data_IF_575579568579
#
_entry.id   IF_575579568579
#
_cell.length_a   1.000
_cell.length_b   1.000
_cell.length_c   1.000
_cell.angle_alpha   90.00
_cell.angle_beta   90.00
_cell.angle_gamma   90.00
#
_symmetry.space_group_name_H-M   'P 1'
#
loop_
_entity.id
_entity.type
_entity.pdbx_description
1 polymer ?
#
# COMPACT_ATOMS: atom_id res chain seq x y z
N UNK A 1 2.96 -20.22 25.13
CA UNK A 1 2.02 -19.44 25.15
C UNK A 1 2.24 -18.30 24.50
N UNK A 2 1.99 -17.92 23.81
CA UNK A 2 1.76 -16.60 22.73
C UNK A 2 1.01 -15.64 23.55
N UNK A 3 1.52 -15.05 25.05
CA UNK A 3 0.29 -13.83 25.37
C UNK A 3 -0.34 -12.78 24.20
N UNK A 4 -1.15 -12.68 24.17
CA UNK A 4 -2.63 -12.55 23.37
C UNK A 4 -2.28 -10.85 23.81
N UNK A 5 -1.73 -10.20 22.87
CA UNK A 5 -1.76 -8.27 22.88
C UNK A 5 -2.57 -7.95 22.64
N UNK A 6 -3.52 -7.62 23.97
CA UNK A 6 -5.04 -6.69 23.52
C UNK A 6 -4.77 -5.33 22.96
N UNK A 7 -4.83 -5.14 22.05
CA UNK A 7 -4.79 -2.88 21.89
C UNK A 7 -5.70 -2.88 23.39
N UNK A 8 -4.63 -1.54 24.08
CA UNK A 8 -5.67 -0.85 25.27
C UNK A 8 -5.83 0.35 24.45
N UNK A 9 -7.54 0.84 24.64
CA UNK A 9 -7.68 2.25 23.46
C UNK A 9 -8.82 2.69 24.96
N UNK A 10 -8.93 2.45 26.07
CA UNK A 10 -9.65 2.65 26.85
C UNK A 10 -9.46 4.09 27.44
N UNK A 11 -8.27 4.94 26.83
CA UNK A 11 -7.71 6.55 27.10
C UNK A 11 -8.34 7.49 25.77
N UNK A 12 -9.30 6.33 24.89
CA UNK A 12 -8.88 6.89 23.83
C UNK A 12 -10.43 8.12 23.33
N UNK A 13 -10.44 9.16 23.64
CA UNK A 13 -11.24 10.08 23.38
C UNK A 13 -11.86 10.32 22.01
N UNK A 14 -12.62 9.56 21.51
CA UNK A 14 -13.24 10.00 19.72
C UNK A 14 -13.64 10.49 19.38
N UNK A 15 -14.09 11.72 20.19
CA UNK A 15 -14.53 12.81 20.23
C UNK A 15 -13.17 13.83 19.45
N UNK A 16 -11.89 14.04 19.99
CA UNK A 16 -11.26 14.29 19.62
C UNK A 16 -9.94 14.08 18.86
N UNK A 17 -10.46 12.51 18.23
CA UNK A 17 -9.47 11.91 16.83
C UNK A 17 -9.40 12.40 16.05
N UNK A 18 -7.87 13.09 15.96
CA UNK A 18 -7.87 13.75 14.20
C UNK A 18 -6.94 12.57 13.29
N UNK A 19 -7.67 11.89 12.41
CA UNK A 19 -6.91 10.90 11.38
C UNK A 19 -6.40 11.25 10.35
N UNK A 20 -6.54 12.50 10.09
CA UNK A 20 -5.22 13.31 9.08
C UNK A 20 -4.00 13.40 9.60
N UNK A 21 -3.89 13.69 10.87
CA UNK A 21 -3.34 13.71 11.81
C UNK A 21 -1.72 12.83 11.03
N UNK A 22 -0.59 13.20 10.55
CA UNK A 22 0.48 12.35 10.36
C UNK A 22 1.55 12.00 11.49
N UNK A 23 1.20 12.65 12.16
CA UNK A 23 2.16 12.29 13.80
C UNK A 23 1.12 10.90 14.55
N UNK A 24 0.05 10.98 14.30
CA UNK A 24 -0.96 9.59 15.06
C UNK A 24 0.10 8.50 14.11
N UNK A 25 0.54 8.28 12.60
CA UNK A 25 0.94 7.29 11.80
C UNK A 25 2.13 7.40 12.41
N UNK A 26 3.05 8.48 12.46
CA UNK A 26 4.61 8.01 12.82
C UNK A 26 5.37 7.55 14.18
N UNK A 27 4.33 8.52 15.26
CA UNK A 27 4.40 8.37 16.71
C UNK A 27 3.54 7.39 17.56
N UNK A 28 1.98 8.04 16.98
CA UNK A 28 1.63 7.36 17.91
C UNK A 28 0.39 6.40 17.96
N UNK A 29 -0.35 5.52 18.50
CA UNK A 29 -1.47 4.71 18.07
C UNK A 29 -2.34 4.24 17.28
N UNK A 30 -2.24 3.92 16.04
CA UNK A 30 -3.30 4.37 15.11
C UNK A 30 -4.31 3.24 14.87
N UNK A 31 -3.69 1.94 15.77
CA UNK A 31 -4.66 0.40 16.05
C UNK A 31 -5.34 0.66 17.27
N UNK A 32 -4.91 1.87 18.00
CA UNK A 32 -6.01 1.98 19.22
C UNK A 32 -6.83 2.88 19.12
N UNK A 33 -6.33 3.79 18.45
CA UNK A 33 -7.46 4.64 17.82
C UNK A 33 -8.80 4.09 16.84
N UNK A 34 -8.63 3.05 15.72
CA UNK A 34 -9.25 2.50 15.12
C UNK A 34 -10.13 1.29 15.55
N UNK A 35 -9.45 0.59 16.94
CA UNK A 35 -10.17 -0.46 18.29
C UNK A 35 -11.07 0.84 18.58
N UNK A 36 -11.15 1.87 18.79
CA UNK A 36 -11.80 2.75 19.56
C UNK A 36 -13.65 3.13 18.85
N UNK A 37 -13.13 3.14 17.90
CA UNK A 37 -13.75 3.97 16.86
C UNK A 37 -14.40 2.42 16.40
N UNK A 38 -13.82 1.34 16.13
CA UNK A 38 -14.97 -0.36 15.81
C UNK A 38 -15.78 -0.30 16.68
N UNK A 39 -15.42 0.01 18.19
CA UNK A 39 -16.18 -0.21 19.56
C UNK A 39 -17.79 1.03 19.54
N UNK A 40 -17.05 2.26 19.48
CA UNK A 40 -18.07 3.22 19.84
C UNK A 40 -18.78 4.07 18.68
N UNK A 41 -18.25 4.21 17.60
CA UNK A 41 -18.84 4.41 16.43
C UNK A 41 -18.00 4.06 15.14
N UNK A 42 -18.45 3.09 14.41
CA UNK A 42 -17.88 2.42 13.57
C UNK A 42 -18.61 2.83 11.92
N UNK A 43 -19.41 3.87 12.19
CA UNK A 43 -19.77 5.40 11.21
C UNK A 43 -19.27 6.08 12.03
N UNK A 44 -17.83 7.08 11.76
CA UNK A 44 -18.01 8.09 12.73
C UNK A 44 -17.80 9.28 11.35
N UNK A 45 -18.10 10.49 12.08
CA UNK A 45 -17.73 12.00 11.17
C UNK A 45 -17.03 12.76 11.82
N UNK A 46 -15.82 13.05 11.00
CA UNK A 46 -14.62 13.64 11.27
C UNK A 46 -14.50 14.86 10.35
N UNK A 47 -14.71 16.51 11.32
CA UNK A 47 -15.11 17.18 10.60
C UNK A 47 -13.74 17.89 10.44
N UNK A 48 -13.37 18.73 8.83
CA UNK A 48 -12.53 19.22 8.71
C UNK A 48 -11.90 20.33 9.07
N UNK A 49 -13.41 20.86 8.71
CA UNK A 49 -13.23 22.61 8.91
C UNK A 49 -14.82 22.88 8.69
N UNK A 50 -15.62 24.26 8.51
CA UNK A 50 -16.45 24.54 8.96
C UNK A 50 -17.50 24.03 7.77
N UNK A 51 -16.83 23.65 6.45
CA UNK A 51 -17.72 22.90 5.15
C UNK A 51 -16.83 21.22 4.88
N UNK A 52 -15.99 21.07 5.87
CA UNK A 52 -15.35 19.72 4.49
C UNK A 52 -15.53 18.94 5.89
N UNK A 53 -15.74 17.63 5.79
CA UNK A 53 -15.96 16.29 6.71
C UNK A 53 -15.86 14.89 5.68
N UNK A 54 -15.52 14.39 6.73
CA UNK A 54 -16.12 12.82 5.83
C UNK A 54 -16.02 11.82 7.07
N UNK A 55 -16.89 10.63 6.55
CA UNK A 55 -16.91 9.40 7.45
C UNK A 55 -16.36 8.53 7.03
N UNK A 56 -15.36 7.95 8.79
CA UNK A 56 -14.65 6.96 8.62
C UNK A 56 -15.33 5.55 8.71
N UNK A 57 -15.09 4.73 8.00
CA UNK A 57 -15.99 3.31 7.87
C UNK A 57 -14.97 1.96 8.82
N UNK A 58 -15.55 1.62 9.50
CA UNK A 58 -13.99 1.11 10.41
C UNK A 58 -14.09 -0.37 10.58
N UNK A 59 -15.46 -1.12 10.59
CA UNK A 59 -15.49 -2.66 10.39
C UNK A 59 -16.28 -3.23 9.48
N UNK A 60 -15.08 -4.28 9.41
CA UNK A 60 -14.85 -5.07 8.42
C UNK A 60 -15.73 -5.13 7.10
N UNK A 61 -17.31 -5.19 7.83
CA UNK A 61 -18.18 -5.88 6.51
C UNK A 61 -18.87 -4.55 6.20
N UNK A 62 -18.73 -3.26 6.68
CA UNK A 62 -19.26 -2.37 6.02
C UNK A 62 -18.16 -1.35 5.16
N UNK A 63 -16.19 -1.60 5.29
CA UNK A 63 -15.57 -1.35 4.43
C UNK A 63 -16.06 -2.37 3.23
N UNK A 64 -15.90 -3.39 3.49
CA UNK A 64 -16.50 -4.49 2.19
C UNK A 64 -17.73 -4.23 1.14
N UNK A 65 -18.79 -3.31 1.72
CA UNK A 65 -19.99 -3.00 1.38
C UNK A 65 -19.52 -1.70 0.71
N UNK A 66 -18.33 -0.80 1.02
CA UNK A 66 -18.43 0.47 0.59
C UNK A 66 -17.32 0.16 -1.03
N UNK A 67 -16.67 -0.84 -0.59
CA UNK A 67 -15.34 -1.14 -1.60
C UNK A 67 -15.93 -1.90 -2.77
N UNK A 68 -17.23 -2.60 -2.57
CA UNK A 68 -17.67 -3.36 -3.49
C UNK A 68 -19.01 -2.73 -4.65
N UNK A 69 -19.37 -1.94 -3.82
CA UNK A 69 -20.55 -1.18 -4.45
C UNK A 69 -20.01 0.45 -4.99
N UNK A 70 -19.39 0.07 -6.26
CA UNK A 70 -19.08 1.33 -7.02
C UNK A 70 -19.93 2.17 -7.46
N UNK A 71 -21.44 1.59 -7.40
CA UNK A 71 -22.62 2.47 -8.42
C UNK A 71 -22.88 3.26 -7.28
N UNK A 72 -23.05 3.01 -5.51
CA UNK A 72 -23.25 3.73 -4.52
C UNK A 72 -21.58 4.91 -4.26
N UNK A 73 -20.92 4.35 -4.35
CA UNK A 73 -19.59 4.57 -3.80
C UNK A 73 -18.79 5.21 -4.79
N UNK A 74 -18.18 5.78 -5.68
CA UNK A 74 -17.87 6.20 -6.58
C UNK A 74 -16.30 6.57 -6.18
N UNK A 75 -15.40 6.36 -6.95
CA UNK A 75 -13.77 6.59 -6.80
C UNK A 75 -13.15 7.43 -7.76
N UNK A 76 -14.64 7.88 -8.88
CA UNK A 76 -13.96 9.19 -9.55
C UNK A 76 -13.58 10.25 -9.14
N UNK A 77 -13.86 11.09 -7.97
CA UNK A 77 -13.98 11.60 -7.28
C UNK A 77 -12.70 12.36 -6.54
N UNK A 78 -11.74 10.83 -6.66
CA UNK A 78 -10.41 10.66 -5.73
C UNK A 78 -10.74 9.32 -4.92
N UNK A 79 -9.32 9.08 -4.09
CA UNK A 79 -9.06 7.85 -3.40
C UNK A 79 -8.56 8.28 -2.39
N UNK A 80 -8.24 9.28 -2.24
CA UNK A 80 -7.35 9.43 -1.14
C UNK A 80 -7.65 10.58 -0.79
N UNK A 81 -7.25 10.59 1.08
CA UNK A 81 -7.96 11.81 2.07
C UNK A 81 -7.34 13.08 1.49
N UNK A 82 -6.00 12.93 0.67
CA UNK A 82 -5.37 14.37 0.57
C UNK A 82 -5.56 15.11 -0.27
N UNK A 83 -6.95 14.09 -0.99
CA UNK A 83 -7.72 14.98 -2.47
C UNK A 83 -9.22 15.43 -1.72
N UNK A 84 -8.92 14.86 -0.59
CA UNK A 84 -10.72 15.32 0.40
C UNK A 84 -11.30 16.97 -0.09
N UNK A 85 -12.85 16.95 -0.21
CA UNK A 85 -12.93 17.90 -1.53
C UNK A 85 -12.40 19.02 -2.53
N UNK A 86 -11.69 18.38 -3.30
CA UNK A 86 -10.82 18.68 -4.65
C UNK A 86 -11.53 17.55 -5.46
N UNK A 87 -11.82 17.44 -6.45
CA UNK A 87 -11.63 16.47 -7.09
C UNK A 87 -10.69 16.15 -8.11
N UNK A 88 -10.68 14.75 -8.19
CA UNK A 88 -9.19 14.70 -8.69
C UNK A 88 -8.69 14.60 -10.55
N UNK A 89 -7.86 15.16 -10.57
CA UNK A 89 -8.05 15.30 -12.30
C UNK A 89 -7.79 14.34 -13.11
N UNK A 90 -7.24 13.29 -12.05
CA UNK A 90 -7.36 11.80 -12.73
C UNK A 90 -8.48 10.68 -12.91
N UNK A 91 -9.47 11.57 -12.32
CA UNK A 91 -11.09 10.80 -12.55
C UNK A 91 -11.44 10.23 -13.85
N UNK A 92 -12.10 9.02 -14.21
CA UNK A 92 -12.33 8.55 -14.99
C UNK A 92 -11.22 8.48 -15.83
N UNK A 93 -9.85 8.28 -15.55
CA UNK A 93 -8.63 8.73 -16.82
C UNK A 93 -7.55 7.38 -16.41
N UNK A 94 -6.94 7.43 -15.01
CA UNK A 94 -6.44 6.64 -14.12
C UNK A 94 -7.12 5.38 -14.01
N UNK A 95 -6.82 4.07 -13.90
CA UNK A 95 -7.35 3.00 -13.50
C UNK A 95 -8.14 2.80 -12.46
N UNK A 96 -6.44 3.53 -11.43
CA UNK A 96 -7.72 3.44 -9.81
C UNK A 96 -8.82 4.45 -9.32
N UNK A 97 -9.21 5.17 -10.23
CA UNK A 97 -9.59 6.17 -9.77
C UNK A 97 -10.73 6.79 -10.93
N UNK A 98 -11.16 5.44 -11.57
CA UNK A 98 -12.17 5.40 -13.15
C UNK A 98 -12.91 3.77 -12.58
N UNK A 99 -14.42 4.38 -12.90
CA UNK A 99 -15.40 3.13 -12.34
C UNK A 99 -15.86 2.63 -13.73
N UNK A 100 -16.72 0.95 -13.12
CA UNK A 100 -16.92 0.48 -14.30
C UNK A 100 -17.90 0.93 -15.31
N UNK A 101 -18.26 1.05 -16.52
CA UNK A 101 -17.61 -0.06 -17.70
C UNK A 101 -15.97 0.46 -17.80
N UNK A 102 -15.77 1.86 -17.87
CA UNK A 102 -14.25 2.01 -18.24
C UNK A 102 -13.15 1.27 -17.65
N UNK A 103 -12.96 1.22 -16.34
CA UNK A 103 -12.37 0.52 -15.47
C UNK A 103 -11.86 -0.74 -16.01
N UNK A 104 -13.08 -1.63 -16.21
CA UNK A 104 -12.72 -3.00 -16.95
C UNK A 104 -12.10 -3.19 -18.08
N UNK A 105 -12.45 -2.20 -19.12
CA UNK A 105 -11.94 -2.13 -20.25
C UNK A 105 -10.20 -2.17 -19.90
N UNK A 106 -9.90 -0.57 -19.46
CA UNK A 106 -8.36 -0.69 -19.07
C UNK A 106 -7.88 -1.65 -18.10
N UNK A 107 -8.75 -2.85 -17.04
CA UNK A 107 -8.06 -3.54 -16.24
C UNK A 107 -7.94 -4.33 -17.37
N UNK A 108 -8.45 -5.25 -18.17
CA UNK A 108 -8.49 -6.31 -18.94
C UNK A 108 -7.31 -5.91 -19.55
N UNK A 109 -6.77 -4.93 -20.30
CA UNK A 109 -5.66 -4.82 -21.42
C UNK A 109 -4.31 -4.61 -20.27
N UNK A 110 -4.32 -4.84 -19.62
CA UNK A 110 -3.19 -4.17 -18.30
C UNK A 110 -2.87 -5.46 -17.39
N UNK A 111 -3.74 -6.36 -17.43
CA UNK A 111 -3.88 -7.75 -16.35
C UNK A 111 -2.87 -8.87 -17.10
N UNK A 112 -2.26 -8.82 -18.36
CA UNK A 112 -1.11 -9.40 -18.79
C UNK A 112 -0.14 -9.03 -17.98
N UNK A 113 0.04 -8.04 -17.90
CA UNK A 113 1.32 -7.49 -17.49
C UNK A 113 2.04 -7.79 -15.93
N UNK A 114 0.65 -8.48 -14.70
CA UNK A 114 0.29 -8.63 -13.22
C UNK A 114 -0.21 -10.22 -13.57
N UNK A 115 0.58 -10.75 -13.89
CA UNK A 115 -0.24 -12.29 -13.68
C UNK A 115 1.46 -12.89 -13.44
N UNK A 116 1.16 -14.66 -12.45
CA UNK A 116 2.05 -15.23 -11.90
C UNK A 116 3.41 -15.10 -13.06
N UNK A 117 2.88 -15.41 -14.27
CA UNK A 117 3.75 -15.93 -14.84
C UNK A 117 5.25 -14.53 -15.64
N UNK A 118 4.46 -13.02 -15.28
CA UNK A 118 5.06 -11.90 -15.69
C UNK A 118 6.28 -11.69 -14.34
N UNK A 119 6.14 -12.67 -13.57
CA UNK A 119 6.76 -11.76 -12.02
C UNK A 119 8.22 -13.12 -12.34
N UNK A 120 7.54 -14.29 -12.44
CA UNK A 120 8.02 -15.37 -12.58
C UNK A 120 9.64 -16.17 -13.18
N UNK A 121 9.39 -15.11 -14.43
CA UNK A 121 10.50 -14.78 -15.53
C UNK A 121 11.75 -14.39 -14.92
N UNK A 122 11.63 -13.63 -14.03
CA UNK A 122 12.31 -12.94 -13.26
C UNK A 122 12.88 -13.12 -12.06
N UNK A 123 12.51 -14.52 -11.63
CA UNK A 123 12.54 -15.20 -10.20
C UNK A 123 14.17 -15.48 -9.99
N UNK A 124 14.76 -15.34 -10.40
CA UNK A 124 16.00 -16.06 -10.19
C UNK A 124 17.27 -14.53 -9.93
N UNK A 125 16.94 -13.39 -11.12
CA UNK A 125 16.94 -12.36 -10.72
C UNK A 125 16.89 -11.32 -9.95
N UNK A 126 15.26 -11.72 -9.07
CA UNK A 126 15.04 -10.70 -7.74
C UNK A 126 15.62 -11.78 -6.82
N UNK A 127 15.90 -12.91 -6.80
CA UNK A 127 16.19 -13.42 -5.57
C UNK A 127 17.58 -13.20 -5.81
N UNK A 128 18.57 -13.34 -7.01
CA UNK A 128 20.00 -12.47 -6.56
C UNK A 128 20.40 -11.19 -6.13
N UNK A 129 19.16 -10.54 -6.41
CA UNK A 129 18.84 -9.13 -5.93
C UNK A 129 18.45 -8.91 -4.33
N UNK A 130 17.36 -10.10 -4.05
CA UNK A 130 17.14 -10.12 -2.51
C UNK A 130 18.47 -10.27 -1.42
N UNK A 131 19.26 -11.32 -2.42
CA UNK A 131 20.76 -11.68 -1.45
C UNK A 131 21.85 -10.28 -1.45
N UNK A 132 21.59 -10.09 -2.45
CA UNK A 132 22.81 -8.42 -2.55
C UNK A 132 22.14 -7.35 -1.85
N UNK A 133 21.13 -7.16 -1.41
CA UNK A 133 20.51 -6.63 -0.49
C UNK A 133 20.63 -7.03 0.82
N UNK A 134 20.23 -8.39 1.36
CA UNK A 134 19.80 -8.43 2.41
C UNK A 134 21.49 -9.06 3.08
N UNK A 135 22.54 -9.82 2.36
CA UNK A 135 23.55 -10.62 3.30
C UNK A 135 24.68 -9.25 3.82
N UNK A 136 24.79 -8.14 3.56
CA UNK A 136 25.57 -7.22 4.20
C UNK A 136 24.64 -7.34 5.58
N UNK A 137 23.89 -7.35 5.96
CA UNK A 137 23.66 -7.63 7.33
C UNK A 137 24.17 -8.18 8.31
N UNK A 138 24.63 -8.99 7.76
CA UNK A 138 25.75 -10.27 8.53
C UNK A 138 27.24 -9.19 8.91
N UNK A 139 27.40 -8.56 8.48
CA UNK A 139 28.28 -7.67 8.52
C UNK A 139 27.64 -6.82 10.30
N UNK A 140 28.45 -6.20 11.18
CA UNK A 140 28.37 -5.85 12.14
C UNK A 140 28.11 -4.27 11.92
N UNK A 141 28.21 -3.57 11.34
CA UNK A 141 27.07 -2.77 10.68
C UNK A 141 26.06 -2.35 10.63
N UNK A 142 25.49 -4.10 10.58
CA UNK A 142 23.90 -4.24 9.83
C UNK A 142 23.81 -3.69 8.78
N UNK A 143 22.34 -3.44 8.19
CA UNK A 143 21.82 -2.27 7.33
C UNK A 143 20.76 -1.91 7.89
N UNK A 144 20.09 -0.89 7.27
CA UNK A 144 19.08 -0.62 7.13
C UNK A 144 17.75 -1.18 6.27
N UNK A 145 16.67 -2.30 6.75
CA UNK A 145 16.34 -3.44 6.31
C UNK A 145 14.83 -2.67 5.53
N UNK A 146 14.50 -1.37 5.83
CA UNK A 146 13.49 -0.43 5.59
C UNK A 146 14.04 -0.40 3.61
N UNK A 147 15.10 0.01 3.68
CA UNK A 147 16.02 0.74 2.46
C UNK A 147 16.25 -0.74 1.43
N UNK A 148 16.66 -1.56 2.17
CA UNK A 148 16.45 -2.86 1.23
C UNK A 148 14.93 -3.63 0.71
N UNK A 149 14.41 -2.72 1.80
CA UNK A 149 13.48 -3.52 0.55
C UNK A 149 12.63 -2.92 -0.11
N UNK A 150 12.63 -1.12 -0.01
CA UNK A 150 12.12 -0.05 -1.24
C UNK A 150 13.04 -0.36 -2.24
N UNK A 151 14.13 -0.32 -2.28
CA UNK A 151 14.88 -1.05 -3.86
C UNK A 151 15.03 -2.31 -3.89
N UNK A 152 14.53 -3.50 -3.81
CA UNK A 152 13.94 -4.61 -3.98
C UNK A 152 12.29 -4.12 -4.45
N UNK A 153 11.75 -3.40 -3.89
CA UNK A 153 10.24 -3.37 -4.54
C UNK A 153 10.41 -2.45 -5.73
N UNK A 154 11.13 -1.77 -5.81
CA UNK A 154 11.24 -0.82 -6.96
C UNK A 154 12.32 -1.62 -8.15
N UNK A 155 13.01 -2.36 -7.70
CA UNK A 155 13.70 -3.53 -8.80
C UNK A 155 12.27 -4.38 -9.68
N UNK A 156 11.57 -4.79 -8.60
CA UNK A 156 10.62 -5.40 -9.32
C UNK A 156 9.80 -5.21 -10.00
N UNK A 157 9.05 -3.87 -9.53
CA UNK A 157 8.35 -2.59 -10.83
C UNK A 157 9.29 -2.02 -11.83
N UNK A 158 10.91 -2.10 -11.91
CA UNK A 158 11.66 -2.47 -12.95
C UNK A 158 11.22 -2.93 -13.99
N UNK A 159 10.84 -4.23 -13.43
CA UNK A 159 10.87 -5.62 -14.68
C UNK A 159 9.75 -5.38 -15.15
N UNK A 160 8.51 -4.55 -14.67
CA UNK A 160 6.85 -4.23 -15.42
C UNK A 160 7.05 -3.42 -16.51
N UNK A 161 7.33 -2.60 -15.59
CA UNK A 161 8.30 -1.13 -16.60
C UNK A 161 9.01 -0.79 -17.15
N UNK A 162 10.42 -2.11 -17.35
CA UNK A 162 11.23 -2.07 -18.08
C UNK A 162 12.40 -0.53 -17.71
N UNK A 163 12.48 -0.25 -16.59
CA UNK A 163 12.95 0.77 -15.95
C UNK A 163 14.89 0.48 -15.74
N UNK A 164 15.34 1.48 -16.09
CA UNK A 164 17.07 1.69 -15.90
C UNK A 164 17.08 1.24 -14.49
N UNK A 165 18.29 0.77 -13.71
CA UNK A 165 18.71 0.71 -12.47
C UNK A 165 18.93 1.69 -11.68
N UNK A 166 19.55 2.44 -12.64
CA UNK A 166 20.14 4.14 -12.48
C UNK A 166 19.09 4.94 -11.97
N UNK A 167 17.65 4.51 -12.39
CA UNK A 167 16.77 5.90 -11.99
C UNK A 167 16.01 5.64 -10.84
N UNK A 168 16.57 4.42 -10.16
CA UNK A 168 15.22 3.78 -9.05
C UNK A 168 15.94 4.85 -7.42
N UNK A 169 16.92 5.22 -7.22
CA UNK A 169 17.12 6.21 -6.20
C UNK A 169 16.37 7.12 -5.79
N UNK A 170 15.97 7.51 -7.80
CA UNK A 170 15.47 9.42 -7.70
C UNK A 170 13.93 8.77 -7.61
N UNK A 171 13.58 7.69 -8.29
CA UNK A 171 12.58 6.81 -8.28
C UNK A 171 11.76 6.95 -7.06
N UNK A 172 11.81 6.27 -6.55
CA UNK A 172 11.97 5.48 -4.98
C UNK A 172 11.61 6.99 -4.00
N UNK A 173 12.72 7.85 -3.65
CA UNK A 173 12.09 9.67 -3.11
C UNK A 173 10.70 10.16 -3.61
N UNK A 174 11.29 10.21 -5.01
CA UNK A 174 9.82 11.32 -5.22
C UNK A 174 8.35 10.01 -5.37
N UNK A 175 8.66 9.14 -5.36
CA UNK A 175 7.17 8.17 -5.21
C UNK A 175 7.01 8.18 -3.49
N UNK A 176 7.76 8.29 -2.61
CA UNK A 176 7.34 8.57 -1.25
C UNK A 176 6.95 10.19 -1.22
N UNK A 177 7.84 10.99 -1.34
CA UNK A 177 6.80 12.20 -1.08
C UNK A 177 5.77 12.52 -1.78
N UNK A 178 5.48 11.60 -2.82
CA UNK A 178 4.15 11.52 -3.32
C UNK A 178 2.60 11.28 -2.49
N UNK A 179 3.43 10.20 -1.64
CA UNK A 179 2.47 8.94 -0.94
C UNK A 179 2.50 9.62 0.93
N UNK A 180 3.58 10.67 0.67
CA UNK A 180 3.93 11.30 2.33
C UNK A 180 4.64 12.57 2.56
N UNK A 181 4.03 13.40 1.80
CA UNK A 181 4.42 14.46 1.47
C UNK A 181 4.54 15.61 2.51
N UNK A 182 3.99 15.10 4.08
CA UNK A 182 3.85 15.73 5.47
C UNK A 182 4.97 15.44 5.87
N UNK A 183 5.53 13.89 5.77
CA UNK A 183 6.91 13.23 6.34
C UNK A 183 8.61 14.23 6.68
N UNK A 184 8.86 13.79 7.82
CA UNK A 184 9.91 15.20 7.68
C UNK A 184 10.75 15.11 6.75
N UNK A 185 11.27 13.79 6.99
CA UNK A 185 12.73 13.20 5.75
C UNK A 185 12.33 13.54 4.68
N UNK A 186 10.95 13.73 3.82
CA UNK A 186 10.78 13.83 2.74
C UNK A 186 9.86 15.10 1.55
N UNK A 187 9.37 15.73 3.18
CA UNK A 187 9.28 17.32 2.40
C UNK A 187 10.55 18.48 2.44
N UNK A 188 9.94 19.17 1.25
CA UNK A 188 10.80 20.08 1.23
C UNK A 188 10.90 20.93 2.24
N UNK A 189 12.63 21.66 2.30
CA UNK A 189 13.00 22.06 3.39
C UNK A 189 11.91 23.38 4.43
N UNK A 190 10.93 24.01 2.89
CA UNK A 190 10.23 25.13 3.45
C UNK A 190 9.02 24.72 4.33
N UNK A 191 9.16 23.27 4.19
CA UNK A 191 7.56 22.09 4.84
C UNK A 191 6.76 22.84 4.07
N UNK A 192 6.60 23.11 2.63
CA UNK A 192 5.42 23.29 2.00
C UNK A 192 4.95 22.14 1.30
N UNK A 193 3.88 21.46 1.96
CA UNK A 193 3.47 19.98 1.52
C UNK A 193 2.61 20.26 0.01
N UNK A 194 1.87 20.98 -0.10
CA UNK A 194 1.65 21.32 -1.31
C UNK A 194 2.93 21.32 -2.69
N UNK A 195 3.85 22.09 -2.28
CA UNK A 195 5.29 22.16 -3.11
C UNK A 195 5.94 21.11 -3.20
N UNK A 196 5.51 20.08 -2.36
CA UNK A 196 6.49 19.11 -2.30
C UNK A 196 5.74 17.87 -2.94
N UNK A 197 4.44 18.24 -2.65
CA UNK A 197 3.60 17.27 -3.84
C UNK A 197 3.87 17.32 -5.05
N UNK A 198 3.59 18.71 -5.94
CA UNK A 198 4.05 19.38 -7.36
C UNK A 198 5.23 19.10 -7.51
N UNK A 199 6.22 19.52 -6.70
CA UNK A 199 7.62 18.64 -7.54
C UNK A 199 7.86 17.78 -7.63
N UNK A 200 7.39 16.26 -6.27
CA UNK A 200 7.26 14.58 -6.97
C UNK A 200 6.35 14.50 -8.27
N UNK A 201 4.98 15.14 -8.35
CA UNK A 201 4.33 15.11 -9.83
C UNK A 201 4.66 15.66 -10.48
N UNK A 202 5.87 16.62 -11.02
CA UNK A 202 6.18 17.28 -11.72
C UNK A 202 7.55 16.37 -12.62
N UNK A 203 7.92 16.12 -11.81
CA UNK A 203 9.22 15.08 -11.71
C UNK A 203 8.80 13.90 -12.91
N UNK A 204 8.04 13.11 -11.73
CA UNK A 204 7.80 11.60 -11.93
C UNK A 204 6.97 11.36 -13.39
N UNK A 205 6.01 12.62 -13.37
CA UNK A 205 5.27 12.88 -15.09
C UNK A 205 6.01 13.33 -15.92
N UNK A 206 7.12 14.25 -16.06
CA UNK A 206 8.05 14.42 -17.00
C UNK A 206 8.82 13.04 -16.79
N UNK A 207 9.29 12.68 -16.43
CA UNK A 207 9.85 10.80 -16.23
C UNK A 207 9.09 10.00 -17.55
N UNK A 208 8.19 9.59 -16.87
CA UNK A 208 7.08 8.87 -17.64
C UNK A 208 6.89 9.57 -19.41
N UNK A 209 6.65 10.97 -19.55
CA UNK A 209 6.37 12.01 -20.67
C UNK A 209 7.80 11.32 -21.50
N UNK A 210 8.54 11.52 -21.04
CA UNK A 210 9.92 11.10 -21.96
C UNK A 210 10.10 9.25 -22.29
N UNK A 211 9.73 8.25 -21.32
CA UNK A 211 9.46 7.11 -21.78
C UNK A 211 8.12 7.09 -22.67
N UNK A 212 7.35 7.66 -22.55
CA UNK A 212 6.29 7.41 -23.52
C UNK A 212 6.56 7.92 -24.86
N UNK A 213 7.25 8.87 -25.12
CA UNK A 213 7.92 9.49 -26.25
C UNK A 213 8.65 8.71 -27.30
N UNK A 214 9.85 7.94 -26.03
CA UNK A 214 10.91 6.60 -26.37
C UNK A 214 9.95 4.99 -27.17
N UNK A 215 8.55 5.17 -26.13
CA UNK A 215 7.84 3.69 -26.74
C UNK A 215 7.50 3.71 -28.07
N UNK A 216 7.12 5.53 -28.42
CA UNK A 216 6.16 5.45 -29.64
C UNK A 216 7.40 5.88 -30.53
N UNK A 217 8.46 5.62 -30.98
CA UNK A 217 9.33 5.44 -31.83
C UNK A 217 9.92 4.57 -31.82
N UNK A 218 10.00 3.61 -30.82
CA UNK A 218 10.68 2.35 -30.63
C UNK A 218 9.55 1.35 -29.70
N UNK A 219 8.94 1.18 -30.15
CA UNK A 219 7.48 0.29 -28.99
C UNK A 219 8.33 -1.36 -28.94
N UNK A 220 8.18 -1.32 -27.48
CA UNK A 220 8.28 -2.61 -26.53
C UNK A 220 7.34 -3.86 -26.12
N UNK A 221 8.02 -4.77 -25.43
CA UNK A 221 6.90 -5.63 -25.07
C UNK A 221 6.16 -5.48 -23.96
N UNK A 222 6.29 -3.82 -23.62
CA UNK A 222 6.49 -3.41 -21.88
C UNK A 222 4.71 -3.19 -21.84
N UNK A 223 4.41 -2.67 -20.83
CA UNK A 223 3.37 -1.49 -20.50
C UNK A 223 2.88 -0.59 -21.18
N UNK A 224 4.08 -0.30 -21.26
CA UNK A 224 3.70 1.56 -21.60
C UNK A 224 3.30 1.07 -22.88
N UNK A 225 4.41 0.54 -23.87
CA UNK A 225 3.62 -0.05 -25.01
C UNK A 225 2.33 -0.27 -25.59
N UNK A 226 1.56 -1.31 -24.51
CA UNK A 226 0.52 -1.52 -24.63
C UNK A 226 -0.82 -0.75 -24.08
N UNK A 227 -0.43 0.64 -23.40
CA UNK A 227 -1.21 1.81 -23.24
C UNK A 227 -1.13 2.60 -24.10
N UNK A 228 -0.34 2.68 -24.83
CA UNK A 228 -0.33 3.37 -26.37
C UNK A 228 -1.10 2.87 -27.27
N UNK A 229 -1.54 1.67 -27.48
CA UNK A 229 -2.08 0.57 -28.44
C UNK A 229 -3.97 0.35 -28.19
N UNK A 230 -3.86 0.80 -26.49
CA UNK A 230 -5.38 0.33 -25.73
C UNK A 230 -6.44 1.82 -26.55
N UNK A 231 -7.12 0.51 -26.70
CA UNK A 231 -8.64 1.87 -27.17
C UNK A 231 -9.46 1.26 -26.28
N UNK A 232 -10.09 2.55 -25.63
CA UNK A 232 -11.55 2.51 -24.66
C UNK A 232 -12.58 3.07 -26.04
N UNK A 233 -13.67 2.68 -25.54
CA UNK A 233 -14.68 3.28 -26.24
C UNK A 233 -14.43 3.65 -27.54
N UNK A 234 -13.68 2.99 -28.34
CA UNK A 234 -13.59 3.10 -29.84
C UNK A 234 -12.01 4.22 -30.12
N UNK A 235 -11.50 4.89 -28.61
CA UNK A 235 -10.67 5.85 -29.07
C UNK A 235 -9.65 5.61 -28.47
N UNK A 236 -8.26 5.48 -29.12
CA UNK A 236 -7.23 5.47 -28.77
C UNK A 236 -6.65 6.34 -27.10
N UNK A 237 -6.24 5.63 -26.01
CA UNK A 237 -5.73 6.17 -24.87
C UNK A 237 -4.79 7.51 -25.13
N UNK A 238 -5.00 8.84 -24.45
CA UNK A 238 -4.74 9.54 -24.51
C UNK A 238 -3.32 9.47 -23.89
N UNK A 239 -1.91 10.83 -24.26
CA UNK A 239 -0.64 10.53 -23.79
C UNK A 239 -0.79 10.58 -22.06
N UNK A 240 -1.53 11.50 -21.47
CA UNK A 240 -1.94 12.57 -20.10
C UNK A 240 -2.32 10.91 -19.34
N UNK A 241 -3.63 10.21 -20.07
CA UNK A 241 -4.38 8.86 -19.49
C UNK A 241 -2.91 8.30 -19.60
N UNK A 242 -2.17 7.99 -20.40
CA UNK A 242 -1.24 6.84 -20.20
C UNK A 242 -0.03 6.97 -19.35
N UNK A 243 0.47 8.30 -19.24
CA UNK A 243 1.37 9.13 -18.23
C UNK A 243 0.87 8.34 -16.61
N UNK A 244 -0.75 8.99 -16.55
CA UNK A 244 -1.38 9.04 -14.88
C UNK A 244 -1.35 7.60 -14.77
N UNK A 245 -1.57 6.76 -15.72
CA UNK A 245 -1.58 5.01 -15.39
C UNK A 245 -0.25 4.56 -15.10
N UNK A 246 0.85 4.84 -15.89
CA UNK A 246 1.87 4.46 -15.54
C UNK A 246 2.65 5.16 -13.98
N UNK A 247 2.50 6.12 -13.57
CA UNK A 247 2.52 7.01 -12.68
C UNK A 247 1.48 6.10 -11.10
N UNK A 248 0.30 5.47 -11.73
CA UNK A 248 -0.65 4.80 -10.31
C UNK A 248 0.25 3.75 -10.66
N UNK A 249 0.64 2.98 -11.28
CA UNK A 249 1.04 1.74 -11.26
C UNK A 249 2.76 1.47 -10.44
N UNK A 250 3.63 2.56 -10.57
CA UNK A 250 4.86 2.70 -10.10
C UNK A 250 4.28 3.42 -8.53
N UNK A 251 3.51 3.70 -8.12
CA UNK A 251 2.85 4.15 -7.14
C UNK A 251 2.86 3.10 -6.05
N UNK A 252 1.83 1.66 -6.50
CA UNK A 252 1.24 0.63 -6.61
C UNK A 252 2.39 -0.30 -6.30
N UNK A 253 3.32 -0.50 -7.09
CA UNK A 253 4.84 -1.27 -7.01
C UNK A 253 5.08 -0.89 -5.52
N UNK A 254 5.77 0.91 -5.79
CA UNK A 254 6.87 0.93 -5.04
C UNK A 254 6.72 1.12 -3.59
N UNK A 255 5.44 1.90 -3.20
CA UNK A 255 5.20 2.65 -1.85
C UNK A 255 4.20 1.32 -0.99
N UNK A 256 4.12 0.15 -1.14
CA UNK A 256 3.33 -0.64 -0.53
C UNK A 256 4.07 -1.85 0.37
N UNK A 257 4.23 -2.37 -0.89
CA UNK A 257 5.26 -4.23 -0.27
C UNK A 257 6.54 -3.59 -0.12
N UNK A 258 7.61 -2.52 0.39
CA UNK A 258 8.20 -2.63 1.11
C UNK A 258 7.84 -3.21 2.65
N UNK A 259 6.50 -2.11 2.71
CA UNK A 259 6.46 -1.83 4.54
C UNK A 259 6.05 -3.38 4.64
N UNK A 260 5.12 -4.19 3.89
CA UNK A 260 4.83 -5.54 4.40
C UNK A 260 6.34 -6.15 4.70
N UNK A 261 7.04 -6.20 4.17
CA UNK A 261 8.77 -6.74 4.16
C UNK A 261 9.46 -5.98 5.38
N UNK A 262 9.36 -5.16 5.48
CA UNK A 262 9.39 -4.57 6.87
C UNK A 262 8.82 -4.67 8.24
N UNK A 263 7.56 -4.45 7.90
CA UNK A 263 6.68 -4.39 9.39
C UNK A 263 6.69 -6.68 9.97
N UNK A 264 6.48 -6.90 8.51
CA UNK A 264 6.35 -8.21 8.90
C UNK A 264 7.91 -8.77 10.00
N UNK A 265 9.14 -8.61 9.09
CA UNK A 265 10.39 -8.97 9.93
C UNK A 265 10.67 -8.37 10.82
N UNK A 266 10.51 -6.91 11.63
CA UNK A 266 9.58 -6.28 12.62
C UNK A 266 9.63 -7.42 14.04
N UNK A 267 7.75 -7.91 13.45
CA UNK A 267 7.46 -8.81 14.30
C UNK A 267 7.96 -10.14 14.34
N UNK A 268 8.69 -10.72 13.00
CA UNK A 268 9.18 -11.77 13.48
C UNK A 268 10.45 -11.63 14.25
N UNK A 269 10.94 -10.62 14.38
CA UNK A 269 12.11 -10.65 15.73
C UNK A 269 12.02 -10.64 17.20
N UNK A 270 10.44 -10.10 17.05
CA UNK A 270 9.95 -10.22 18.80
C UNK A 270 9.34 -11.75 18.84
N UNK A 271 9.31 -12.68 17.92
CA UNK A 271 8.68 -14.00 18.14
C UNK A 271 9.66 -15.11 17.88
N UNK A 272 10.84 -14.72 17.44
CA UNK A 272 11.63 -15.89 16.83
C UNK A 272 10.96 -16.23 15.22
N UNK A 273 10.15 -15.61 14.61
CA UNK A 273 9.62 -16.91 13.56
C UNK A 273 10.21 -17.12 12.53
N UNK A 274 11.00 -16.29 12.41
CA UNK A 274 12.01 -16.74 11.22
C UNK A 274 12.39 -18.41 10.89
N UNK A 275 13.02 -18.66 12.24
CA UNK A 275 13.11 -20.37 12.51
C UNK A 275 11.79 -21.02 12.63
N UNK A 276 10.48 -20.13 13.13
CA UNK A 276 9.78 -21.02 13.15
C UNK A 276 8.99 -21.89 11.52
N UNK A 277 9.14 -20.44 10.91
CA UNK A 277 8.95 -20.49 9.29
C UNK A 277 9.75 -21.37 8.32
N UNK A 278 11.21 -21.32 9.06
CA UNK A 278 11.96 -22.30 8.54
C UNK A 278 11.93 -23.93 8.67
N UNK A 279 11.05 -24.04 9.87
CA UNK A 279 10.71 -25.29 10.44
C UNK A 279 9.77 -25.73 9.83
N UNK A 280 8.90 -24.82 9.39
CA UNK A 280 7.32 -25.60 8.27
C UNK A 280 7.12 -24.66 6.94
N UNK A 281 8.49 -24.35 6.15
CA UNK A 281 8.04 -23.99 4.92
C UNK A 281 7.24 -24.11 4.26
N UNK A 282 6.16 -25.20 4.32
CA UNK A 282 4.82 -25.54 4.03
C UNK A 282 3.79 -24.29 4.36
N UNK A 283 4.22 -23.78 5.21
CA UNK A 283 3.21 -22.26 6.21
C UNK A 283 3.76 -21.16 5.16
N UNK A 284 4.56 -21.03 4.47
CA UNK A 284 4.65 -19.88 3.94
C UNK A 284 3.89 -19.28 2.88
N UNK A 285 2.72 -20.09 1.78
CA UNK A 285 1.66 -19.24 1.54
C UNK A 285 0.66 -18.92 2.54
N UNK A 286 0.60 -19.39 3.78
CA UNK A 286 -0.58 -18.85 5.15
C UNK A 286 0.36 -17.41 5.65
N UNK A 287 1.86 -17.84 5.70
CA UNK A 287 2.49 -16.78 6.31
C UNK A 287 2.48 -15.40 5.34
N UNK A 288 2.76 -15.47 4.03
CA UNK A 288 2.67 -14.02 3.47
C UNK A 288 1.14 -13.38 3.10
N UNK A 289 0.09 -14.08 3.26
CA UNK A 289 -1.30 -13.49 3.73
C UNK A 289 -1.73 -12.79 5.03
N UNK A 290 -0.78 -13.75 5.63
CA UNK A 290 -0.64 -13.13 7.09
C UNK A 290 0.61 -11.49 7.39
N UNK A 291 0.96 -11.56 6.46
CA UNK A 291 2.11 -10.92 6.42
C UNK A 291 1.12 -9.15 5.81
N UNK A 292 0.81 -9.91 4.89
CA UNK A 292 -0.51 -8.57 4.04
C UNK A 292 -1.25 -8.35 4.89
N UNK A 293 -2.02 -9.12 5.82
CA UNK A 293 -2.81 -8.81 6.75
C UNK A 293 -2.36 -8.44 8.49
N UNK A 294 -1.18 -7.79 7.92
CA UNK A 294 -0.42 -7.64 9.66
C UNK A 294 -0.06 -6.09 9.11
N UNK A 295 0.33 -6.23 8.16
CA UNK A 295 0.97 -5.19 7.90
C UNK A 295 -0.32 -3.76 7.27
N UNK A 296 -1.09 -4.51 6.48
CA UNK A 296 -2.17 -3.46 5.79
C UNK A 296 -1.34 -2.15 5.26
N UNK A 297 -0.48 -1.92 4.37
CA UNK A 297 0.09 -1.27 4.19
C UNK A 297 -0.79 0.37 3.42
N UNK A 298 -1.64 0.09 3.02
CA UNK A 298 -2.55 1.16 2.57
C UNK A 298 -3.85 1.33 3.81
N UNK A 299 -3.87 2.52 4.47
CA UNK A 299 -4.36 2.14 5.19
C UNK A 299 -5.77 3.11 5.29
N UNK A 300 -6.25 3.55 4.10
CA UNK A 300 -7.42 4.07 3.80
C UNK A 300 -7.55 4.02 2.52
N UNK A 301 -8.93 4.27 1.75
CA UNK A 301 -9.17 4.47 0.39
C UNK A 301 -10.91 5.50 0.80
N UNK A 302 -10.82 6.58 -0.07
CA UNK A 302 -12.07 7.36 -0.22
C UNK A 302 -12.97 7.06 -1.21
N UNK A 303 -13.94 7.43 -1.23
CA UNK A 303 -15.18 7.10 -2.30
C UNK A 303 -16.29 8.33 -1.69
N UNK A 304 -17.05 8.99 -2.49
CA UNK A 304 -18.25 9.34 -2.74
C UNK A 304 -19.15 8.83 -2.30
N UNK A 305 -20.50 9.10 -1.89
CA UNK A 305 -21.30 8.76 -2.14
C UNK A 305 -22.21 8.97 -3.85
N UNK A 306 -22.81 8.63 -4.16
CA UNK A 306 -23.52 9.06 -5.37
C UNK A 306 -24.90 9.26 -5.67
N UNK A 307 -25.81 8.81 -4.07
CA UNK A 307 -27.10 9.03 -4.09
C UNK A 307 -27.18 9.05 -2.47
N UNK A 308 -28.05 9.37 -1.92
CA UNK A 308 -28.40 9.38 -0.64
C UNK A 308 -28.42 7.85 -0.40
N UNK A 309 -27.97 7.41 1.03
CA UNK A 309 -27.87 5.73 1.31
C UNK A 309 -28.07 5.86 2.88
N UNK A 310 -27.59 4.86 3.10
CA UNK A 310 -27.27 4.26 4.54
C UNK A 310 -26.10 3.73 4.81
N UNK A 311 -25.39 3.62 6.05
CA UNK A 311 -24.32 2.23 6.74
C UNK A 311 -24.52 2.50 7.82
N UNK A 312 -25.06 1.21 8.87
CA UNK A 312 -25.50 0.86 9.68
C UNK A 312 -26.78 1.39 10.32
N UNK A 313 -27.49 2.00 9.70
CA UNK A 313 -28.89 3.75 10.15
C UNK A 313 -28.18 4.81 9.95
N UNK A 314 -26.72 4.81 9.51
CA UNK A 314 -26.05 6.38 9.80
C UNK A 314 -26.43 6.78 8.09
N UNK A 315 -27.04 7.87 7.96
CA UNK A 315 -27.63 8.54 6.36
C UNK A 315 -26.25 9.46 6.12
N UNK A 316 -25.81 8.42 4.84
CA UNK A 316 -24.90 8.90 4.37
C UNK A 316 -25.38 10.09 2.62
N UNK A 317 -25.29 11.32 3.03
CA UNK A 317 -26.04 12.09 2.07
C UNK A 317 -25.19 12.27 0.17
N UNK A 318 -25.86 11.91 -0.59
CA UNK A 318 -25.14 12.13 -1.97
C UNK A 318 -24.04 13.11 -1.96
N UNK A 319 -23.06 13.47 -2.40
CA UNK A 319 -21.79 14.06 -2.42
C UNK A 319 -20.73 13.70 -1.81
N UNK A 320 -20.97 12.98 -0.24
CA UNK A 320 -20.28 12.80 1.20
C UNK A 320 -19.09 11.97 0.78
N UNK A 321 -18.36 12.24 1.10
CA UNK A 321 -17.07 11.61 1.34
C UNK A 321 -16.93 10.78 2.24
N UNK A 322 -16.20 9.02 2.05
CA UNK A 322 -16.56 8.06 2.88
C UNK A 322 -14.77 7.53 3.05
N UNK A 323 -14.66 7.84 4.08
CA UNK A 323 -13.26 7.10 3.98
C UNK A 323 -13.40 5.41 4.81
N UNK A 324 -12.96 4.63 3.63
CA UNK A 324 -12.84 3.18 4.51
C UNK A 324 -11.39 2.97 4.94
N UNK A 325 -11.41 2.24 6.29
CA UNK A 325 -9.84 2.17 7.22
C UNK A 325 -9.72 1.07 6.74
N UNK A 326 -9.06 0.16 5.59
CA UNK A 326 -8.23 -1.10 5.66
C UNK A 326 -7.58 -1.39 6.63
N UNK A 327 -6.69 -0.66 7.35
CA UNK A 327 -6.36 -1.45 8.72
C UNK A 327 -6.60 -1.27 9.77
N UNK A 328 -7.63 -0.93 9.77
CA UNK A 328 -9.08 -1.14 10.86
C UNK A 328 -9.78 -2.60 10.80
N UNK A 329 -10.32 -2.80 9.54
CA UNK A 329 -10.85 -3.94 8.75
C UNK A 329 -10.13 -5.02 9.04
N UNK A 330 -8.75 -5.31 9.18
CA UNK A 330 -8.16 -6.02 8.80
C UNK A 330 -7.59 -6.23 10.63
N UNK A 331 -8.27 -5.92 11.73
CA UNK A 331 -8.36 -5.96 13.04
C UNK A 331 -9.24 -6.28 13.43
N UNK A 332 -10.61 -6.26 12.78
CA UNK A 332 -11.99 -6.15 13.29
C UNK A 332 -12.10 -7.87 13.96
N UNK A 333 -12.31 -7.41 15.52
CA UNK A 333 -12.79 -8.55 16.02
C UNK A 333 -13.44 -9.41 15.77
N UNK A 334 -14.84 -9.26 14.87
CA UNK A 334 -15.90 -9.97 14.37
C UNK A 334 -15.54 -11.00 13.61
N UNK A 335 -14.26 -11.00 12.57
CA UNK A 335 -13.61 -11.14 11.86
C UNK A 335 -12.41 -12.39 12.20
N UNK A 336 -11.67 -11.78 12.69
CA UNK A 336 -10.15 -11.83 13.14
C UNK A 336 -9.98 -12.12 14.41
N UNK A 337 -10.20 -13.52 14.62
CA UNK A 337 -9.58 -14.01 16.29
C UNK A 337 -8.20 -13.86 16.21
N UNK A 338 -7.91 -12.76 17.74
CA UNK A 338 -6.76 -12.73 17.90
C UNK A 338 -6.10 -11.93 16.98
N UNK A 339 -6.82 -10.27 16.20
CA UNK A 339 -6.30 -9.99 15.25
C UNK A 339 -4.75 -8.90 15.81
N UNK A 340 -4.53 -8.85 17.06
CA UNK A 340 -3.15 -8.34 17.41
C UNK A 340 -2.29 -9.45 17.58
N UNK A 341 -2.23 -10.67 17.00
CA UNK A 341 -1.17 -11.40 17.43
C UNK A 341 -1.42 -11.65 15.63
N UNK A 342 0.20 -12.21 15.28
CA UNK A 342 1.03 -12.65 14.48
C UNK A 342 0.63 -13.93 14.14
N UNK A 343 -0.37 -14.75 13.05
CA UNK A 343 -0.13 -15.98 13.01
C UNK A 343 -0.12 -16.79 11.78
N UNK A 344 1.04 -16.64 11.62
CA UNK A 344 1.24 -17.68 10.09
C UNK A 344 0.61 -19.27 9.59
N UNK A 345 -0.36 -19.45 10.30
CA UNK A 345 -1.33 -20.68 10.27
C UNK A 345 -2.56 -20.18 10.13
N UNK A 346 -2.80 -18.95 10.18
CA UNK A 346 -4.20 -18.28 10.29
C UNK A 346 -4.99 -19.09 9.03
N UNK A 347 -6.16 -19.07 9.65
CA UNK A 347 -7.34 -20.29 8.39
C UNK A 347 -8.76 -20.02 9.20
N UNK A 348 -9.26 -19.26 8.30
CA UNK A 348 -9.38 -18.71 7.08
C UNK A 348 -8.87 -17.18 7.47
N UNK A 349 -8.54 -16.17 6.31
CA UNK A 349 -7.51 -15.15 6.57
C UNK A 349 -7.97 -14.59 5.36
N UNK A 350 -9.87 -14.05 5.29
CA UNK A 350 -10.31 -12.85 4.53
C UNK A 350 -10.03 -11.62 4.66
N UNK A 351 -8.25 -11.22 4.68
CA UNK A 351 -8.01 -9.78 4.46
C UNK A 351 -8.12 -9.03 3.47
N UNK A 352 -8.38 -8.08 3.61
CA UNK A 352 -8.88 -7.21 2.22
C UNK A 352 -7.54 -5.96 1.77
N UNK A 353 -6.13 -6.11 2.57
CA UNK A 353 -5.13 -5.75 2.21
C UNK A 353 -4.89 -5.41 0.80
N UNK A 354 -5.34 -5.88 -0.12
CA UNK A 354 -5.51 -5.97 -1.37
C UNK A 354 -6.91 -4.71 -2.20
N UNK A 355 -7.37 -4.30 -1.05
CA UNK A 355 -8.76 -3.97 -1.38
C UNK A 355 -9.99 -5.32 -2.23
N UNK A 356 -10.84 -4.87 -2.21
CA UNK A 356 -11.56 -5.77 -3.07
C UNK A 356 -12.83 -5.28 -3.74
N UNK A 357 -13.59 -5.90 -4.46
CA UNK A 357 -14.71 -5.66 -5.74
C UNK A 357 -13.82 -5.30 -6.71
N UNK A 358 -14.17 -4.63 -7.62
CA UNK A 358 -13.64 -3.93 -9.50
C UNK A 358 -12.25 -3.64 -9.09
N UNK A 359 -11.87 -2.66 -7.70
CA UNK A 359 -11.00 -2.58 -7.28
C UNK A 359 -9.70 -3.16 -7.09
N UNK A 360 -9.77 -4.31 -6.38
CA UNK A 360 -9.25 -5.39 -6.03
C UNK A 360 -7.30 -4.87 -6.88
N UNK A 361 -6.47 -5.32 -5.90
CA UNK A 361 -5.23 -4.73 -6.41
C UNK A 361 -4.67 -6.01 -7.27
N UNK A 362 -4.92 -4.81 -8.73
CA UNK A 362 -3.89 -5.38 -9.93
C UNK A 362 -2.78 -6.28 -9.85
N UNK A 363 -1.86 -5.48 -9.07
CA UNK A 363 -0.52 -6.06 -8.49
C UNK A 363 -0.40 -7.07 -7.57
N UNK A 364 -1.40 -7.82 -6.87
CA UNK A 364 -1.55 -8.77 -5.78
C UNK A 364 -0.59 -10.17 -6.04
N UNK A 365 -0.61 -10.67 -6.78
CA UNK A 365 0.00 -11.78 -7.64
C UNK A 365 1.64 -11.33 -7.16
N UNK A 366 1.68 -10.33 -8.02
CA UNK A 366 3.52 -9.82 -8.01
C UNK A 366 4.08 -9.65 -6.33
N UNK A 367 2.91 -9.00 -5.80
CA UNK A 367 3.47 -8.58 -4.49
C UNK A 367 3.59 -10.03 -3.73
N UNK A 368 2.87 -11.07 -3.83
CA UNK A 368 2.49 -11.89 -2.74
C UNK A 368 4.07 -12.94 -3.00
N UNK A 369 4.51 -12.91 -4.43
CA UNK A 369 5.44 -13.96 -5.18
C UNK A 369 6.58 -13.20 -4.72
N UNK A 370 6.68 -12.07 -4.75
CA UNK A 370 7.73 -10.87 -4.28
C UNK A 370 8.42 -10.91 -2.28
N UNK A 371 6.89 -11.13 -1.60
CA UNK A 371 7.01 -11.64 -0.51
C UNK A 371 7.73 -13.04 -0.13
N UNK A 372 6.80 -14.01 -1.21
CA UNK A 372 7.30 -15.32 -0.95
C UNK A 372 9.09 -15.48 -1.24
N UNK A 373 9.32 -14.84 -2.19
CA UNK A 373 11.41 -14.93 -2.80
C UNK A 373 11.81 -14.23 -1.19
N UNK A 374 11.47 -13.07 -0.41
CA UNK A 374 11.95 -12.63 -0.07
C UNK A 374 12.01 -13.57 1.28
N UNK A 375 11.17 -13.87 1.88
CA UNK A 375 11.22 -14.58 2.80
C UNK A 375 11.43 -15.83 2.81
N UNK A 376 11.60 -16.74 1.76
CA UNK A 376 12.45 -17.97 1.61
C UNK A 376 14.06 -17.96 1.61
N UNK A 377 14.24 -16.57 0.86
CA UNK A 377 15.99 -16.26 1.13
C UNK A 377 16.15 -16.10 2.50
N UNK A 378 15.58 -15.29 2.96
CA UNK A 378 15.53 -14.94 4.55
C UNK A 378 15.63 -15.94 5.38
N UNK A 379 14.73 -17.13 5.25
CA UNK A 379 14.70 -18.41 6.09
C UNK A 379 15.94 -19.46 6.08
N UNK A 380 16.44 -19.17 4.45
CA UNK A 380 17.04 -20.05 4.37
C UNK A 380 18.68 -19.71 4.89
N UNK A 381 18.91 -18.21 4.59
CA UNK A 381 20.14 -17.68 4.82
C UNK A 381 20.12 -17.33 6.45
N UNK A 382 19.61 -16.98 7.00
CA UNK A 382 19.31 -16.45 8.39
C UNK A 382 18.55 -17.29 9.31
N UNK A 383 19.01 -17.29 10.66
CA UNK A 383 18.36 -17.93 11.72
C UNK A 383 17.39 -16.78 12.39
N UNK A 384 17.94 -15.13 12.45
CA UNK A 384 17.25 -14.65 12.88
C UNK A 384 18.01 -12.79 12.94
N UNK A 385 17.00 -11.83 13.01
CA UNK A 385 17.43 -10.89 13.35
C UNK A 385 17.22 -9.74 13.97
N UNK A 386 18.83 -8.84 15.03
CA UNK A 386 18.23 -8.20 15.80
C UNK A 386 17.98 -6.70 15.59
N UNK A 387 17.48 -6.05 15.87
CA UNK A 387 16.58 -4.55 15.78
C UNK A 387 17.80 -4.18 16.39
N UNK A 388 18.59 -3.34 15.74
CA UNK A 388 20.31 -2.48 16.18
C UNK A 388 20.04 -1.09 16.39
N UNK A 389 18.85 -0.02 16.18
CA UNK A 389 18.93 1.32 15.89
C UNK A 389 17.31 1.40 16.53
N UNK A 390 17.08 2.79 16.36
CA UNK A 390 15.21 2.87 16.18
C UNK A 390 15.10 2.81 14.87
N UNK A 391 13.56 2.26 15.27
CA UNK A 391 12.20 1.39 13.91
C UNK A 391 11.59 3.23 13.86
N UNK A 392 11.76 3.68 12.90
CA UNK A 392 11.14 4.93 12.26
C UNK A 392 9.54 4.57 11.48
N UNK A 393 8.92 5.13 11.60
CA UNK A 393 7.84 5.01 10.88
C UNK A 393 6.85 6.22 9.99
N UNK A 394 6.63 5.92 8.73
CA UNK A 394 6.01 6.57 7.94
C UNK A 394 5.20 7.53 8.10
N UNK A 395 5.57 8.77 8.69
CA UNK A 395 4.08 10.11 8.71
C UNK A 395 3.52 10.34 7.57
N UNK A 396 2.44 9.45 7.51
CA UNK A 396 1.28 9.47 6.46
C UNK A 396 0.20 8.45 6.68
N UNK A 397 -1.02 9.41 7.22
CA UNK A 397 -2.40 8.83 7.19
C UNK A 397 -3.14 7.43 5.80
N UNK A 398 -2.42 7.51 4.52
CA UNK A 398 -2.77 6.35 3.34
C UNK A 398 -1.80 5.50 3.20
N UNK A 399 -0.26 5.38 4.24
CA UNK A 399 0.52 4.51 3.76
C UNK A 399 1.23 4.10 5.39
N UNK A 400 0.88 2.88 5.72
CA UNK A 400 1.14 2.44 6.89
C UNK A 400 2.35 2.35 7.10
N UNK A 401 3.17 2.35 7.49
CA UNK A 401 4.99 1.63 6.83
C UNK A 401 6.01 2.32 7.50
N UNK A 402 6.88 1.39 7.79
CA UNK A 402 8.82 1.88 8.49
C UNK A 402 8.67 2.55 7.10
N UNK A 403 10.20 3.48 7.63
CA UNK A 403 10.75 4.37 6.87
C UNK A 403 12.26 3.67 7.39
N UNK A 404 12.60 3.51 8.28
CA UNK A 404 14.18 3.08 8.88
C UNK A 404 13.97 1.95 9.86
N UNK A 405 14.68 0.76 9.74
CA UNK A 405 14.93 -0.14 10.44
C UNK A 405 16.12 -1.08 10.21
N UNK A 406 17.06 -0.33 11.00
CA UNK A 406 18.69 -0.82 11.07
C UNK A 406 18.36 -2.50 11.60
N UNK A 407 18.93 -3.22 11.05
CA UNK A 407 18.96 -4.49 11.81
C UNK A 407 20.19 -5.28 11.31
N UNK A 408 20.72 -6.17 12.37
CA UNK A 408 21.65 -7.42 11.88
C UNK A 408 21.27 -8.80 11.74
N UNK A 409 21.49 -9.06 10.76
CA UNK A 409 21.06 -10.91 10.61
C UNK A 409 22.87 -11.60 11.05
N UNK A 410 21.78 -12.44 11.57
CA UNK A 410 22.82 -13.88 11.74
C UNK A 410 22.69 -15.00 11.08
N UNK A 411 23.66 -15.60 10.45
CA UNK A 411 23.84 -16.44 9.73
C UNK A 411 23.36 -18.41 9.65
N UNK A 412 22.52 -18.66 8.94
CA UNK A 412 21.99 -20.42 9.72
C UNK A 412 23.52 -21.47 9.31
#
# INVERSE_FOLDING_TARGET
MTATTSIDFSQVNIKEVNLLDPYLYSHGEPHAVWAALRHQAPVHWQQVDDKLGFWSITKYRDVVQVLKDYRTFTSERGNLLSLLGKDDPSGGKQMAVTDPPRHTQMRRAMHQFFTPDSILKHEDQIRQEIRQLVLPSLEDEGIDFARAAFALSISVGGCILERPPEDWPTLTRLTIMSVAPEDEEYKLADGDITATLQLAHRELFGYFQDMVKQRRRSPGDDLISALLQLEIDGEKMDIPTVISNCYSILLGATATTPHVASSTLLEQTKINGLEELAAHPESMDSFVEEAFRWSSPGSHFLRYATIDTEIRGVPIKEGDAVAVWVGSANRDEEIFTDPYTFNMQRHPNPHISFGTGVHHCIGSKIAKHTMTFLFDELTTNFTHFDVIGPVEYLGSNFISGIKHMPVRGYQR
#
